data_IF_143771973190
#
_entry.id   IF_143771973190
#
_cell.length_a   1.000
_cell.length_b   1.000
_cell.length_c   1.000
_cell.angle_alpha   90.00
_cell.angle_beta   90.00
_cell.angle_gamma   90.00
#
_symmetry.space_group_name_H-M   'P 1'
#
loop_
_entity.id
_entity.type
_entity.pdbx_description
1 polymer ?
#
# COMPACT_ATOMS: atom_id res chain seq x y z
N UNK A 1 -0.72 -0.57 14.38
CA UNK A 1 -1.41 0.04 13.49
C UNK A 1 -0.54 0.45 12.49
N UNK A 2 -0.28 -0.49 10.98
CA UNK A 2 1.29 0.05 10.66
C UNK A 2 1.05 1.23 9.75
N UNK A 3 1.54 2.72 9.97
CA UNK A 3 1.26 3.95 9.27
C UNK A 3 2.58 3.24 8.00
N UNK A 4 1.69 3.04 6.53
CA UNK A 4 2.36 3.16 5.52
C UNK A 4 2.25 4.66 5.15
N UNK A 5 3.17 5.37 4.72
CA UNK A 5 3.93 6.77 4.41
C UNK A 5 3.65 6.82 2.69
N UNK A 6 3.08 8.15 2.82
CA UNK A 6 3.01 8.04 1.29
C UNK A 6 4.56 8.07 0.45
N UNK A 7 4.34 7.59 -0.92
CA UNK A 7 5.60 7.84 -1.84
C UNK A 7 5.84 9.24 -2.00
N UNK A 8 7.09 8.91 -1.50
CA UNK A 8 8.04 10.53 -1.85
C UNK A 8 8.63 10.32 -3.08
N UNK A 9 8.74 9.24 -3.97
CA UNK A 9 9.24 9.09 -5.33
C UNK A 9 8.04 9.32 -6.49
N UNK A 10 8.20 10.21 -7.45
CA UNK A 10 7.09 10.03 -8.52
C UNK A 10 6.37 8.63 -9.06
N UNK A 11 5.44 8.63 -9.74
CA UNK A 11 5.38 7.38 -10.76
C UNK A 11 5.93 6.56 -11.53
N UNK A 12 7.05 7.92 -11.87
CA UNK A 12 7.62 7.27 -13.04
C UNK A 12 9.12 7.16 -12.69
N UNK A 13 9.50 7.64 -11.36
CA UNK A 13 10.95 7.51 -10.57
C UNK A 13 11.05 5.68 -10.99
N UNK A 14 12.77 5.29 -10.87
CA UNK A 14 12.89 4.08 -10.74
C UNK A 14 12.66 3.95 -9.33
N UNK A 15 13.34 4.94 -8.34
CA UNK A 15 13.65 4.59 -6.75
C UNK A 15 12.26 4.03 -6.01
N UNK A 16 11.22 4.41 -7.02
CA UNK A 16 9.65 4.44 -6.27
C UNK A 16 9.59 2.71 -5.97
N UNK A 17 10.51 1.60 -6.78
CA UNK A 17 10.04 0.07 -7.01
C UNK A 17 10.81 0.15 -5.87
N UNK A 18 12.14 0.49 -5.37
CA UNK A 18 12.66 0.13 -3.99
C UNK A 18 12.19 0.44 -2.44
N UNK A 19 11.73 2.10 -3.03
CA UNK A 19 11.43 2.82 -1.78
C UNK A 19 9.89 2.17 -1.27
N UNK A 20 8.95 1.55 -2.36
CA UNK A 20 7.44 0.90 -1.75
C UNK A 20 8.32 -0.61 -1.21
N UNK A 21 9.26 -1.59 -2.04
CA UNK A 21 9.74 -2.27 -1.71
C UNK A 21 10.04 -1.81 -0.03
N UNK A 22 10.85 -1.54 0.57
CA UNK A 22 11.17 -1.15 1.64
C UNK A 22 10.06 -0.85 2.79
N UNK A 23 9.12 0.00 2.25
CA UNK A 23 8.04 0.55 3.36
C UNK A 23 7.09 -1.22 3.74
N UNK A 24 6.95 -1.73 2.49
CA UNK A 24 5.87 -2.45 2.48
C UNK A 24 6.57 -3.66 3.48
N UNK A 25 7.83 -4.29 3.17
CA UNK A 25 8.24 -5.30 4.28
C UNK A 25 8.48 -5.17 5.27
N UNK A 26 8.90 -3.44 5.77
CA UNK A 26 9.14 -3.29 7.03
C UNK A 26 7.22 -3.19 8.08
N UNK A 27 6.91 -2.34 7.15
CA UNK A 27 5.16 -2.89 7.80
C UNK A 27 4.37 -4.11 7.98
N UNK A 28 4.73 -5.38 6.90
CA UNK A 28 4.76 -6.30 6.88
C UNK A 28 4.87 -7.26 8.38
N UNK A 29 6.71 -7.11 8.45
CA UNK A 29 7.23 -6.94 9.47
C UNK A 29 6.88 -6.43 11.18
N UNK A 30 6.35 -5.58 10.87
CA UNK A 30 5.52 -4.72 12.45
C UNK A 30 4.52 -5.71 12.49
N UNK A 31 3.67 -5.77 11.30
CA UNK A 31 2.33 -6.91 11.35
C UNK A 31 2.22 -8.18 12.08
N UNK A 32 3.48 -9.00 11.34
CA UNK A 32 4.04 -10.35 11.98
C UNK A 32 4.55 -10.00 13.04
N UNK A 33 5.08 -9.22 13.92
CA UNK A 33 5.81 -8.97 15.16
C UNK A 33 4.35 -8.78 16.15
N UNK A 34 3.16 -7.97 16.08
CA UNK A 34 2.45 -7.97 16.79
C UNK A 34 1.67 -8.85 16.69
N UNK A 35 1.26 -9.48 16.33
CA UNK A 35 0.82 -10.88 15.88
C UNK A 35 1.09 -11.79 16.74
N UNK A 36 2.86 -11.82 16.58
CA UNK A 36 3.10 -12.93 18.11
C UNK A 36 2.99 -12.39 19.24
N UNK A 37 2.97 -11.69 19.03
CA UNK A 37 2.74 -10.92 20.98
C UNK A 37 2.01 -10.91 21.36
N UNK A 38 0.55 -11.33 20.35
CA UNK A 38 -0.97 -11.22 20.85
C UNK A 38 -0.91 -13.22 20.87
N UNK A 39 0.20 -13.87 20.25
CA UNK A 39 0.00 -15.53 20.39
C UNK A 39 -0.24 -16.11 19.57
N UNK A 40 0.32 -15.62 18.18
CA UNK A 40 -0.09 -16.74 17.19
C UNK A 40 1.54 -16.84 16.52
N UNK A 41 1.43 -18.36 15.93
CA UNK A 41 2.77 -18.37 15.31
C UNK A 41 2.56 -18.07 14.10
N UNK A 42 4.17 -17.53 14.35
CA UNK A 42 4.93 -16.68 12.84
C UNK A 42 4.44 -17.45 11.65
N UNK A 43 4.67 -18.68 11.56
CA UNK A 43 4.32 -19.62 9.80
C UNK A 43 3.08 -19.33 9.68
N UNK A 44 1.78 -18.84 10.62
CA UNK A 44 0.25 -19.52 10.65
C UNK A 44 0.36 -17.94 10.03
N UNK A 45 0.42 -17.00 10.68
CA UNK A 45 0.68 -15.24 10.30
C UNK A 45 0.91 -15.57 8.66
N UNK A 46 1.98 -15.79 8.34
CA UNK A 46 2.52 -15.82 6.95
C UNK A 46 1.90 -16.38 5.62
N UNK A 47 1.23 -17.59 6.12
CA UNK A 47 0.50 -17.91 5.56
C UNK A 47 -0.46 -17.75 5.02
N UNK A 48 -1.76 -16.84 6.26
CA UNK A 48 -2.72 -16.16 5.92
C UNK A 48 -2.49 -15.05 5.51
N UNK A 49 -1.41 -14.24 5.50
CA UNK A 49 -1.02 -12.94 5.20
C UNK A 49 -0.79 -13.24 3.45
N UNK A 50 0.13 -14.12 3.02
CA UNK A 50 0.11 -14.79 1.44
C UNK A 50 -1.41 -14.98 0.87
N UNK A 51 -2.32 -15.54 1.74
CA UNK A 51 -3.60 -16.06 1.30
C UNK A 51 -4.92 -14.69 0.93
N UNK A 52 -4.49 -14.10 1.97
CA UNK A 52 -4.91 -12.79 1.50
C UNK A 52 -4.58 -11.60 0.91
N UNK A 53 -3.11 -12.03 0.12
CA UNK A 53 -2.12 -10.91 -0.74
C UNK A 53 -2.90 -11.55 -2.03
N UNK A 54 -3.02 -12.98 -2.03
CA UNK A 54 -3.52 -13.61 -3.42
C UNK A 54 -4.93 -13.25 -3.82
N UNK A 55 -5.84 -13.93 -2.65
CA UNK A 55 -7.06 -12.96 -2.80
C UNK A 55 -7.46 -11.50 -2.96
N UNK A 56 -6.81 -10.29 -2.94
CA UNK A 56 -6.83 -9.17 -3.00
C UNK A 56 -6.12 -9.24 -4.73
N UNK A 57 -4.90 -9.49 -5.03
CA UNK A 57 -4.42 -9.47 -6.17
C UNK A 57 -5.55 -10.07 -7.46
N UNK A 58 -6.39 -11.21 -6.86
CA UNK A 58 -7.71 -11.67 -7.94
C UNK A 58 -8.57 -10.97 -7.98
N UNK A 59 -8.70 -10.21 -6.93
CA UNK A 59 -10.38 -8.98 -6.99
C UNK A 59 -9.87 -7.93 -7.38
N UNK A 60 -8.24 -7.48 -7.72
CA UNK A 60 -8.05 -5.98 -8.02
C UNK A 60 -8.18 -6.27 -9.88
N UNK A 61 -7.45 -7.95 -9.94
CA UNK A 61 -7.28 -8.38 -11.76
C UNK A 61 -9.23 -8.96 -12.20
N UNK A 62 -9.69 -9.12 -11.56
CA UNK A 62 -11.23 -9.10 -11.79
C UNK A 62 -11.97 -7.99 -12.52
N UNK A 63 -11.68 -6.92 -12.22
CA UNK A 63 -12.39 -4.98 -11.73
C UNK A 63 -11.61 -4.54 -12.96
N UNK A 64 -12.14 -4.55 -14.07
CA UNK A 64 -11.19 -3.51 -14.87
C UNK A 64 -11.10 -2.17 -14.83
N UNK A 65 -12.22 -1.41 -13.99
CA UNK A 65 -12.09 -0.13 -13.73
C UNK A 65 -10.91 0.41 -12.74
N UNK A 66 -10.44 -0.54 -11.78
CA UNK A 66 -9.38 0.03 -10.61
C UNK A 66 -8.17 0.27 -11.90
N UNK A 67 -8.47 1.13 -12.71
CA UNK A 67 -7.31 1.87 -13.48
C UNK A 67 -6.45 2.59 -11.97
N UNK A 68 -5.60 2.08 -11.85
CA UNK A 68 -4.88 3.10 -11.04
C UNK A 68 -4.78 4.19 -10.05
N UNK A 69 -5.76 4.29 -9.29
CA UNK A 69 -5.84 5.46 -8.44
C UNK A 69 -5.16 5.48 -7.10
N UNK A 70 -3.77 6.12 -7.79
CA UNK A 70 -2.79 6.92 -6.55
C UNK A 70 -3.39 7.53 -6.09
N UNK A 71 -3.80 6.94 -4.51
CA UNK A 71 -4.35 8.08 -3.37
C UNK A 71 -3.78 9.26 -3.70
N UNK A 72 -2.75 9.42 -4.35
CA UNK A 72 -2.11 10.88 -4.04
C UNK A 72 -2.56 11.94 -5.72
N UNK A 73 -3.52 11.57 -6.11
CA UNK A 73 -4.03 12.21 -7.07
C UNK A 73 -4.88 13.61 -6.93
N UNK A 74 -5.27 13.60 -6.00
CA UNK A 74 -6.07 14.78 -5.26
C UNK A 74 -5.74 16.02 -5.06
N UNK A 75 -4.40 16.55 -5.67
CA UNK A 75 -3.47 18.05 -5.24
C UNK A 75 -3.69 18.99 -6.90
N UNK A 76 -4.63 18.91 -7.50
CA UNK A 76 -5.10 20.28 -8.36
C UNK A 76 -6.48 20.48 -8.19
N UNK A 77 -6.86 21.72 -7.22
CA UNK A 77 -7.58 22.10 -7.15
C UNK A 77 -7.72 23.21 -8.08
N UNK A 78 -8.28 23.57 -9.59
CA UNK A 78 -8.29 24.45 -10.00
C UNK A 78 -7.94 26.13 -9.48
N UNK A 79 -7.70 26.89 -9.41
CA UNK A 79 -7.29 28.04 -8.72
C UNK A 79 -8.78 28.78 -9.27
N UNK A 80 -9.63 29.24 -8.33
CA UNK A 80 -10.71 30.28 -8.78
C UNK A 80 -10.07 31.70 -9.47
N UNK A 81 -10.94 31.84 -10.26
CA UNK A 81 -10.96 33.31 -11.15
C UNK A 81 -10.91 34.32 -10.30
N UNK A 82 -9.72 35.35 -9.77
CA UNK A 82 -10.17 36.47 -9.00
C UNK A 82 -10.91 37.43 -10.10
N UNK A 83 -11.92 37.39 -10.12
CA UNK A 83 -12.43 38.75 -10.64
C UNK A 83 -12.28 40.01 -9.84
N UNK A 84 -11.96 40.90 -10.69
CA UNK A 84 -12.20 42.28 -10.41
C UNK A 84 -12.66 43.10 -11.63
#
# INVERSE_FOLDING_TARGET
MSDVPSPRHGVDDPDRSSEARTIFENALRSLVKDAVIAGWRESEVAMLLADAAENYIMYLAAKPDHARFAANSNRISPLKPMSS
#
